data_IF_453466533303
#
_entry.id   IF_453466533303
#
_cell.length_a   1.000
_cell.length_b   1.000
_cell.length_c   1.000
_cell.angle_alpha   90.00
_cell.angle_beta   90.00
_cell.angle_gamma   90.00
#
_symmetry.space_group_name_H-M   'P 1'
#
loop_
_entity.id
_entity.type
_entity.pdbx_description
1 polymer ?
#
# COMPACT_ATOMS: atom_id res chain seq x y z
N UNK A 1 -4.32 29.56 5.83
CA UNK A 1 -3.03 28.66 5.02
C UNK A 1 -3.86 27.74 4.32
N UNK A 2 -3.72 27.70 2.62
CA UNK A 2 -4.38 26.92 2.05
C UNK A 2 -3.99 25.98 1.85
N UNK A 3 -3.94 24.75 2.57
CA UNK A 3 -3.48 23.45 2.01
C UNK A 3 -4.31 22.09 2.11
N UNK A 4 -4.26 21.39 1.44
CA UNK A 4 -5.65 20.80 1.12
C UNK A 4 -4.81 19.07 1.16
N UNK A 5 -5.18 18.19 1.53
CA UNK A 5 -4.79 16.56 1.88
C UNK A 5 -5.48 15.92 0.68
N UNK A 6 -4.71 15.36 -0.42
CA UNK A 6 -5.09 14.14 -1.20
C UNK A 6 -4.45 13.49 -1.30
N UNK A 7 -6.19 12.39 -0.49
CA UNK A 7 -5.68 11.04 0.11
C UNK A 7 -6.43 10.07 -0.83
N UNK A 8 -5.47 9.03 -1.03
CA UNK A 8 -6.13 7.94 -1.65
C UNK A 8 -5.88 6.54 -0.94
N UNK A 9 -7.22 6.56 -0.82
CA UNK A 9 -7.50 5.16 0.28
C UNK A 9 -7.12 3.85 -0.19
N UNK A 10 -7.00 3.45 -1.54
CA UNK A 10 -6.38 2.26 -1.66
C UNK A 10 -5.10 1.86 -1.32
N UNK A 11 -3.93 2.71 -0.87
CA UNK A 11 -3.50 2.77 -0.20
C UNK A 11 -2.91 3.47 1.02
N UNK A 12 -3.45 3.92 1.09
CA UNK A 12 -3.62 4.40 2.54
C UNK A 12 -3.02 5.71 2.57
N UNK A 13 -2.82 6.30 1.61
CA UNK A 13 -1.83 7.38 1.58
C UNK A 13 -2.32 9.09 1.34
N UNK A 14 -1.41 9.91 2.37
CA UNK A 14 -1.68 11.34 1.48
C UNK A 14 -0.71 12.09 0.80
N UNK A 15 -1.40 12.53 0.03
CA UNK A 15 0.08 14.21 -0.47
C UNK A 15 -0.60 15.01 -0.01
N UNK A 16 -0.41 16.38 0.17
CA UNK A 16 -0.30 17.76 0.49
C UNK A 16 0.12 18.70 -0.66
N UNK A 17 -0.91 19.46 -0.80
CA UNK A 17 -1.12 20.75 -1.96
C UNK A 17 -1.08 22.00 -0.74
N UNK A 18 0.21 22.50 -1.04
CA UNK A 18 0.12 24.55 -0.47
C UNK A 18 0.14 24.74 -1.45
N UNK A 19 -0.83 26.09 -1.39
CA UNK A 19 -0.78 27.11 -1.96
C UNK A 19 -0.68 28.55 -1.16
N UNK A 20 0.28 29.74 -2.00
CA UNK A 20 0.23 31.04 -1.25
C UNK A 20 0.72 31.70 -2.29
N UNK A 21 -0.47 32.87 -2.91
CA UNK A 21 -0.36 34.10 -3.49
C UNK A 21 0.91 33.59 -4.86
N UNK A 22 0.00 32.44 -5.75
CA UNK A 22 0.30 32.20 -6.83
C UNK A 22 1.65 31.29 -7.50
N UNK A 23 2.02 30.58 -6.05
CA UNK A 23 3.13 29.59 -5.87
C UNK A 23 2.06 28.71 -5.25
N UNK A 24 2.65 27.35 -5.67
CA UNK A 24 2.32 25.99 -5.04
C UNK A 24 3.57 25.38 -4.33
N UNK A 25 2.75 24.02 -3.54
CA UNK A 25 4.42 22.71 -3.17
C UNK A 25 3.34 22.14 -2.87
N UNK A 26 4.18 20.79 -3.51
CA UNK A 26 3.34 19.68 -3.30
C UNK A 26 3.79 18.82 -2.42
N UNK A 27 3.79 18.14 -1.88
CA UNK A 27 4.19 16.79 -0.76
C UNK A 27 3.94 15.72 -1.11
N UNK A 28 5.00 14.80 -0.96
CA UNK A 28 4.59 13.27 -1.04
C UNK A 28 3.61 12.94 -2.60
N UNK A 29 4.07 13.48 -3.82
CA UNK A 29 2.91 13.18 -4.96
C UNK A 29 2.88 11.68 -4.83
N UNK A 30 1.82 11.09 -5.63
CA UNK A 30 2.03 9.91 -6.10
C UNK A 30 2.27 10.35 -7.54
N UNK A 31 2.15 8.81 -8.28
CA UNK A 31 3.05 8.62 -9.52
C UNK A 31 1.95 9.30 -10.73
N UNK A 32 0.67 8.90 -10.62
CA UNK A 32 -0.19 9.95 -11.61
C UNK A 32 -0.24 11.93 -11.18
N UNK A 33 0.76 12.46 -11.63
CA UNK A 33 0.71 13.72 -11.27
C UNK A 33 -0.08 14.42 -12.03
N UNK A 34 -1.32 14.54 -12.63
CA UNK A 34 -1.95 14.96 -13.47
C UNK A 34 -3.11 15.99 -12.16
N UNK A 35 -3.46 15.12 -11.36
CA UNK A 35 -4.64 15.63 -10.46
C UNK A 35 -4.32 17.12 -9.53
N UNK A 36 -2.44 16.99 -9.66
CA UNK A 36 -1.96 17.73 -8.86
C UNK A 36 -2.04 19.18 -9.63
N UNK A 37 -1.44 18.94 -11.19
CA UNK A 37 -1.50 19.91 -12.29
C UNK A 37 -2.74 20.86 -12.33
N UNK A 38 -3.66 20.03 -12.36
CA UNK A 38 -5.12 19.97 -12.36
C UNK A 38 -5.79 21.71 -11.42
N UNK A 39 -5.05 20.94 -10.27
CA UNK A 39 -5.39 21.62 -9.19
C UNK A 39 -4.46 23.34 -9.09
N UNK A 40 -3.76 23.07 -9.50
CA UNK A 40 -2.13 24.81 -9.38
C UNK A 40 -2.94 25.18 -10.74
N UNK A 41 -3.44 24.87 -11.67
CA UNK A 41 -3.99 25.26 -12.50
C UNK A 41 -5.21 25.81 -12.25
N UNK A 42 -6.39 25.52 -11.75
CA UNK A 42 -7.37 25.93 -11.49
C UNK A 42 -7.10 27.32 -9.83
N UNK A 43 -6.24 27.06 -9.62
CA UNK A 43 -5.55 28.13 -8.28
C UNK A 43 -4.94 29.15 -8.87
N UNK A 44 -4.49 29.44 -10.53
CA UNK A 44 -3.42 29.84 -11.28
C UNK A 44 -2.20 30.11 -10.48
N UNK A 45 -1.90 29.03 -9.48
CA UNK A 45 -0.80 28.41 -9.16
C UNK A 45 -0.07 27.67 -9.80
N UNK A 46 1.75 28.67 -9.77
CA UNK A 46 2.65 27.99 -10.38
C UNK A 46 3.61 26.77 -9.20
N UNK A 47 3.67 25.29 -9.37
CA UNK A 47 4.38 24.35 -8.40
C UNK A 47 5.59 24.90 -8.77
N UNK A 48 6.33 25.02 -7.20
CA UNK A 48 7.57 25.46 -7.35
C UNK A 48 8.75 24.48 -6.75
N UNK A 49 8.13 24.03 -6.14
CA UNK A 49 8.75 22.64 -4.63
C UNK A 49 7.39 21.53 -4.73
N UNK A 50 8.34 20.54 -4.92
CA UNK A 50 8.33 18.82 -4.54
C UNK A 50 8.97 18.14 -3.51
N UNK A 51 8.38 18.82 -2.15
CA UNK A 51 8.89 17.78 -1.13
C UNK A 51 8.79 16.58 -0.67
N UNK A 52 9.98 15.69 -0.79
CA UNK A 52 9.58 14.25 -0.43
C UNK A 52 9.85 14.23 1.30
N UNK A 53 9.41 13.68 2.01
CA UNK A 53 9.76 13.58 3.71
C UNK A 53 10.35 12.19 4.13
N UNK A 54 10.56 11.34 3.13
CA UNK A 54 11.30 10.19 2.61
C UNK A 54 10.94 9.54 1.50
N UNK A 55 12.38 8.46 0.97
CA UNK A 55 11.88 7.43 0.50
C UNK A 55 11.19 6.45 0.52
N UNK A 56 10.00 6.76 -0.07
CA UNK A 56 8.66 5.96 0.46
C UNK A 56 9.13 4.61 0.29
N UNK A 57 8.46 3.57 0.73
CA UNK A 57 8.82 1.81 0.50
C UNK A 57 7.45 1.40 -0.03
N UNK A 58 6.24 1.86 0.06
CA UNK A 58 5.09 1.11 -0.15
C UNK A 58 4.58 1.77 -1.69
N UNK A 59 4.69 2.81 -2.46
CA UNK A 59 4.33 3.36 -3.70
C UNK A 59 5.70 3.80 -4.28
N UNK A 60 5.58 4.59 -5.75
CA UNK A 60 6.75 4.81 -6.47
C UNK A 60 5.97 6.18 -6.14
N UNK A 61 6.99 7.83 -5.80
CA UNK A 61 6.39 8.96 -6.01
C UNK A 61 6.47 9.68 -7.54
N UNK A 62 5.56 10.39 -7.79
CA UNK A 62 5.22 11.30 -8.57
C UNK A 62 6.15 12.37 -8.71
N UNK A 63 7.54 12.49 -8.09
CA UNK A 63 8.38 13.35 -7.80
C UNK A 63 9.28 13.81 -9.16
N UNK A 64 9.70 13.34 -10.01
CA UNK A 64 10.42 12.73 -11.40
C UNK A 64 9.45 13.69 -12.34
N UNK A 65 8.08 12.96 -12.59
CA UNK A 65 7.24 13.18 -13.86
C UNK A 65 6.23 14.61 -13.47
N UNK A 66 6.56 15.37 -12.23
CA UNK A 66 5.75 16.22 -11.84
C UNK A 66 7.34 17.45 -12.12
N UNK A 67 7.84 17.30 -11.52
CA UNK A 67 9.39 18.14 -11.78
C UNK A 67 9.64 18.61 -13.11
N UNK A 68 9.66 17.29 -14.03
CA UNK A 68 9.66 17.72 -15.48
C UNK A 68 8.75 18.26 -16.06
N UNK A 69 7.19 17.79 -15.81
CA UNK A 69 6.02 18.92 -16.27
C UNK A 69 5.90 20.26 -15.76
N UNK A 70 7.03 20.68 -14.58
CA UNK A 70 6.34 21.93 -14.15
C UNK A 70 7.74 23.18 -13.74
N UNK A 71 8.79 22.40 -13.64
CA UNK A 71 10.09 22.55 -13.75
C UNK A 71 10.60 22.89 -11.90
N UNK A 72 9.66 22.57 -10.94
CA UNK A 72 9.62 22.16 -9.87
C UNK A 72 10.93 21.23 -9.54
N UNK A 73 11.61 22.46 -8.03
CA UNK A 73 12.42 21.31 -7.37
C UNK A 73 12.28 20.48 -6.85
N UNK A 74 12.55 19.18 -6.57
CA UNK A 74 12.72 18.37 -5.76
C UNK A 74 13.41 18.35 -4.30
N UNK A 75 12.59 18.37 -3.26
CA UNK A 75 13.84 18.86 -2.51
C UNK A 75 13.45 17.25 -1.07
N UNK A 76 14.69 17.40 -0.99
CA UNK A 76 15.16 15.55 -0.29
C UNK A 76 15.35 16.48 1.75
N UNK A 77 15.53 15.38 2.45
CA UNK A 77 16.06 16.05 4.01
C UNK A 77 17.28 15.84 3.70
N UNK A 78 18.38 15.78 4.76
CA UNK A 78 19.49 15.36 5.28
C UNK A 78 19.85 13.82 4.93
N UNK A 79 21.00 13.53 4.40
CA UNK A 79 21.48 12.11 4.47
C UNK A 79 20.60 11.70 3.45
N UNK A 80 19.75 11.97 2.38
CA UNK A 80 19.25 11.79 1.36
C UNK A 80 20.30 11.65 0.18
N UNK A 81 20.30 10.51 -0.63
CA UNK A 81 21.24 10.51 -1.76
C UNK A 81 20.44 10.19 -3.29
N UNK A 82 19.39 10.78 -3.62
CA UNK A 82 19.19 10.13 -4.59
C UNK A 82 19.89 10.43 -6.44
N UNK A 83 19.60 9.91 -7.24
CA UNK A 83 20.43 9.35 -7.96
C UNK A 83 20.50 10.41 -9.40
N UNK A 84 19.29 11.37 -8.93
CA UNK A 84 18.66 12.62 -9.95
C UNK A 84 19.04 13.62 -9.30
N UNK A 85 18.54 14.82 -10.42
CA UNK A 85 19.15 15.99 -9.45
C UNK A 85 17.50 16.53 -8.43
N UNK A 86 18.33 16.63 -7.67
CA UNK A 86 17.45 17.18 -6.73
C UNK A 86 17.99 18.18 -5.40
N UNK A 87 17.73 18.66 -4.61
CA UNK A 87 18.13 19.74 -3.60
C UNK A 87 18.13 18.62 -2.29
N UNK A 88 19.10 18.60 -1.59
CA UNK A 88 19.48 17.71 -0.35
C UNK A 88 19.58 18.83 0.38
N UNK A 89 18.54 19.23 1.24
CA UNK A 89 18.28 20.50 2.24
C UNK A 89 19.11 20.14 3.61
N UNK A 90 19.55 21.12 4.73
CA UNK A 90 20.13 21.18 5.56
C UNK A 90 18.68 21.13 7.17
N UNK A 91 19.11 20.57 7.91
CA UNK A 91 18.48 20.84 8.99
C UNK A 91 17.74 22.31 9.32
N UNK A 92 16.77 22.31 9.59
CA UNK A 92 16.15 23.78 10.08
C UNK A 92 16.16 25.00 8.69
N UNK A 93 16.69 24.53 7.28
CA UNK A 93 16.31 24.94 6.25
C UNK A 93 15.36 25.45 6.11
N UNK A 94 14.95 26.88 5.12
CA UNK A 94 13.52 27.45 5.16
C UNK A 94 13.40 27.45 3.60
N UNK A 95 12.28 27.32 2.94
CA UNK A 95 12.12 27.70 1.74
C UNK A 95 10.72 28.41 1.60
N UNK A 96 10.62 29.25 1.24
CA UNK A 96 9.35 30.25 0.55
C UNK A 96 8.53 29.53 -0.70
N UNK A 97 7.37 29.86 -0.48
CA UNK A 97 6.07 29.48 -1.24
C UNK A 97 5.08 30.46 -1.30
N UNK A 98 5.34 31.59 -2.14
CA UNK A 98 4.84 33.34 -1.70
C UNK A 98 4.27 33.60 -0.37
N UNK A 99 3.66 33.66 0.43
CA UNK A 99 3.52 34.15 1.35
C UNK A 99 4.00 33.16 3.02
N UNK A 100 4.02 32.48 2.87
CA UNK A 100 4.52 31.23 3.72
C UNK A 100 5.64 30.63 3.83
N UNK A 101 6.38 30.20 4.80
CA UNK A 101 7.57 29.52 4.70
C UNK A 101 7.33 28.08 5.40
N UNK A 102 7.91 27.11 4.67
CA UNK A 102 7.97 25.46 5.13
C UNK A 102 9.58 26.15 5.34
N UNK A 103 9.59 25.06 7.06
CA UNK A 103 11.04 24.30 7.63
C UNK A 103 11.44 23.15 7.81
N UNK A 104 12.20 22.67 7.09
CA UNK A 104 12.82 21.62 7.27
C UNK A 104 13.10 20.83 8.49
N UNK A 105 12.71 19.86 9.24
CA UNK A 105 12.80 19.58 10.57
C UNK A 105 13.40 18.07 10.45
N UNK A 106 14.80 17.45 10.31
CA UNK A 106 15.52 16.70 9.87
C UNK A 106 14.77 15.32 11.13
N UNK A 107 14.17 14.59 11.32
CA UNK A 107 13.53 13.57 11.87
C UNK A 107 13.62 12.36 11.90
N UNK A 108 15.23 11.73 11.64
CA UNK A 108 15.57 10.16 11.15
C UNK A 108 14.88 9.36 11.95
N UNK A 109 14.50 8.14 11.72
CA UNK A 109 14.20 6.60 12.62
C UNK A 109 13.18 5.97 11.90
N UNK A 110 12.34 6.38 10.85
CA UNK A 110 11.97 5.84 10.09
C UNK A 110 12.50 4.85 8.53
N UNK A 111 13.05 5.99 8.25
CA UNK A 111 14.50 6.06 7.61
C UNK A 111 15.77 7.13 8.00
N UNK A 112 16.78 6.54 7.85
CA UNK A 112 17.93 8.04 7.66
C UNK A 112 17.54 9.77 7.61
N UNK A 113 16.68 9.74 6.17
CA UNK A 113 16.37 10.90 5.75
C UNK A 113 15.33 11.61 5.81
N UNK A 114 14.33 10.90 6.65
CA UNK A 114 13.35 11.15 7.13
C UNK A 114 13.32 12.55 7.58
N UNK A 115 11.86 13.37 7.19
CA UNK A 115 11.74 14.64 7.28
C UNK A 115 10.50 15.24 7.69
N UNK A 116 10.16 16.13 8.70
CA UNK A 116 9.22 17.02 8.91
C UNK A 116 8.76 18.18 7.95
N UNK A 117 8.38 18.72 8.13
CA UNK A 117 7.89 20.32 7.35
C UNK A 117 6.94 20.76 7.69
N UNK A 118 7.62 21.76 8.60
CA UNK A 118 6.94 22.76 9.98
C UNK A 118 6.24 23.66 8.49
N UNK A 119 4.82 24.27 8.66
CA UNK A 119 4.34 25.22 7.95
C UNK A 119 4.16 26.17 9.02
N UNK A 120 4.57 27.67 8.15
CA UNK A 120 4.39 28.93 8.87
C UNK A 120 4.05 29.66 7.89
N UNK A 121 2.55 30.52 8.50
CA UNK A 121 1.93 31.33 7.94
C UNK A 121 2.51 32.70 7.36
N UNK A 122 1.91 33.49 6.97
CA UNK A 122 2.49 35.12 6.50
C UNK A 122 2.48 35.95 7.81
N UNK A 123 2.04 35.53 8.55
CA UNK A 123 1.99 36.33 10.06
C UNK A 123 3.50 35.72 10.91
N UNK A 124 4.59 34.48 10.47
CA UNK A 124 5.43 33.90 11.32
C UNK A 124 4.96 33.43 12.56
N UNK A 125 3.31 32.52 12.40
CA UNK A 125 2.53 31.46 13.34
C UNK A 125 2.95 30.16 12.90
N UNK A 126 3.55 29.77 13.39
CA UNK A 126 3.48 28.15 13.33
C UNK A 126 1.93 27.63 13.16
N UNK A 127 1.42 26.86 12.01
CA UNK A 127 0.05 26.39 11.87
C UNK A 127 0.43 24.82 11.73
N UNK A 128 0.88 24.26 11.02
CA UNK A 128 1.12 22.63 10.98
C UNK A 128 2.15 22.13 10.49
N UNK A 129 2.01 21.19 10.80
CA UNK A 129 3.61 19.80 10.19
C UNK A 129 2.89 18.93 9.64
N UNK A 130 3.74 18.60 8.30
CA UNK A 130 3.56 17.37 7.78
C UNK A 130 4.67 16.63 8.05
N UNK A 131 4.55 15.15 8.56
CA UNK A 131 5.07 14.38 9.12
C UNK A 131 5.88 13.31 8.69
N UNK A 132 5.30 13.27 7.55
CA UNK A 132 5.50 11.71 7.00
C UNK A 132 5.30 10.66 7.32
N UNK A 133 6.31 9.85 7.60
CA UNK A 133 6.14 8.30 8.12
C UNK A 133 6.62 8.82 10.01
N UNK A 134 7.31 9.54 10.26
CA UNK A 134 7.70 10.02 11.40
C UNK A 134 6.81 10.11 12.63
N UNK A 135 5.30 10.81 12.52
CA UNK A 135 4.36 10.61 13.46
C UNK A 135 2.92 10.14 12.35
N UNK A 136 2.19 9.50 12.64
CA UNK A 136 0.98 9.41 12.31
C UNK A 136 0.13 9.92 13.60
N UNK A 137 -1.08 9.37 12.89
CA UNK A 137 -2.33 9.46 14.13
C UNK A 137 -2.69 8.40 15.00
N UNK A 138 -2.20 8.41 15.97
CA UNK A 138 -2.32 7.00 17.18
C UNK A 138 -0.96 6.16 17.04
N UNK A 139 -0.34 6.36 16.27
CA UNK A 139 1.34 5.76 15.65
C UNK A 139 2.31 6.20 15.25
N UNK A 140 3.27 5.75 15.00
CA UNK A 140 4.56 6.55 14.44
C UNK A 140 5.19 5.42 13.27
N UNK A 141 5.47 5.91 12.25
CA UNK A 141 6.39 4.99 10.69
C UNK A 141 7.74 3.72 11.89
N UNK A 142 7.62 3.10 11.07
CA UNK A 142 8.11 1.35 11.90
C UNK A 142 9.35 1.69 11.20
N UNK A 143 10.80 1.34 11.79
CA UNK A 143 11.78 1.49 11.98
C UNK A 143 12.64 0.38 11.11
N UNK A 144 12.33 -0.96 10.18
CA UNK A 144 12.68 -1.67 10.18
C UNK A 144 12.73 -1.45 8.55
N UNK A 145 12.50 -0.35 7.72
CA UNK A 145 12.44 -0.58 6.41
C UNK A 145 13.71 -0.19 5.39
N UNK A 146 14.52 0.40 6.10
CA UNK A 146 16.21 0.98 5.85
C UNK A 146 17.30 0.38 5.86
N UNK A 147 17.39 -1.10 7.08
CA UNK A 147 18.04 -1.80 7.19
C UNK A 147 18.72 -2.48 6.12
N UNK A 148 17.85 -3.04 5.11
CA UNK A 148 18.21 -3.72 3.98
C UNK A 148 19.18 -2.48 2.81
N UNK A 149 19.42 -1.37 3.35
CA UNK A 149 20.02 -0.44 2.52
C UNK A 149 21.69 -0.22 2.71
N UNK A 150 21.84 -0.25 4.41
CA UNK A 150 22.84 0.33 5.22
C UNK A 150 23.63 -0.73 6.29
N UNK A 151 24.76 -1.37 5.62
CA UNK A 151 25.67 -2.44 6.54
C UNK A 151 25.61 -1.60 8.17
N UNK A 152 25.08 -2.46 9.16
CA UNK A 152 25.49 -2.20 10.47
C UNK A 152 23.94 -1.48 11.12
N UNK A 153 22.91 -1.17 10.12
CA UNK A 153 21.72 -0.04 10.35
C UNK A 153 20.60 -1.60 10.99
N UNK A 154 20.24 -1.40 12.30
CA UNK A 154 19.30 -2.45 12.85
C UNK A 154 18.37 -1.55 13.54
N UNK A 155 17.11 -1.98 13.41
CA UNK A 155 15.61 -1.99 13.71
C UNK A 155 15.62 -1.11 15.24
N UNK A 156 16.68 -1.58 15.63
CA UNK A 156 16.83 -0.84 16.91
C UNK A 156 17.16 0.53 17.23
N UNK A 157 18.17 0.78 16.45
CA UNK A 157 19.20 1.54 16.11
C UNK A 157 18.20 3.00 15.19
N UNK A 158 16.93 2.41 14.38
CA UNK A 158 16.48 3.55 13.91
C UNK A 158 15.44 3.70 14.95
N UNK A 159 14.74 2.68 15.29
CA UNK A 159 13.86 2.98 16.84
C UNK A 159 14.00 3.63 17.47
N UNK A 160 15.83 3.80 17.77
CA UNK A 160 16.26 4.92 18.68
C UNK A 160 16.71 6.37 18.54
N UNK A 161 16.53 6.79 17.14
CA UNK A 161 16.43 7.34 16.33
C UNK A 161 15.67 7.99 16.15
N UNK A 162 14.11 7.10 15.98
CA UNK A 162 12.98 7.87 15.91
C UNK A 162 12.51 8.02 17.29
N UNK A 163 13.02 7.61 18.41
CA UNK A 163 12.69 8.13 19.97
C UNK A 163 13.27 9.50 20.04
N UNK A 164 14.50 9.61 19.53
CA UNK A 164 15.17 10.71 19.84
C UNK A 164 14.73 12.00 19.05
N UNK A 165 14.17 11.90 17.81
CA UNK A 165 13.19 13.04 16.71
C UNK A 165 12.31 13.07 17.51
N UNK A 166 11.03 12.41 17.88
CA UNK A 166 9.99 12.40 18.42
C UNK A 166 10.13 13.35 20.05
N UNK A 167 10.99 13.31 20.74
CA UNK A 167 11.20 14.15 21.99
C UNK A 167 12.05 15.32 21.73
N UNK A 168 13.16 15.50 21.15
CA UNK A 168 13.61 16.60 20.99
C UNK A 168 13.55 17.49 19.78
N UNK A 169 12.54 17.34 18.66
CA UNK A 169 12.17 17.67 17.63
C UNK A 169 10.62 18.15 17.27
N UNK A 170 9.83 16.78 18.07
CA UNK A 170 8.05 17.03 17.64
C UNK A 170 7.40 17.92 19.04
N UNK A 171 8.01 16.71 20.17
CA UNK A 171 7.51 17.11 21.23
C UNK A 171 7.17 18.48 22.20
N UNK A 172 8.41 19.50 21.60
CA UNK A 172 8.64 20.84 21.78
C UNK A 172 7.46 21.66 21.51
N UNK A 173 7.04 21.24 19.74
CA UNK A 173 6.52 22.30 18.98
C UNK A 173 4.81 22.28 19.55
N UNK A 174 4.07 23.57 19.37
CA UNK A 174 3.09 24.04 19.96
C UNK A 174 1.76 22.95 19.79
N UNK A 175 0.96 22.55 20.77
CA UNK A 175 0.25 21.72 21.02
C UNK A 175 -1.04 21.91 20.05
N UNK A 176 -1.36 23.47 19.51
CA UNK A 176 -2.18 23.90 18.56
C UNK A 176 -1.73 23.44 17.34
N UNK A 177 -0.62 23.03 16.60
CA UNK A 177 -0.13 22.49 15.32
C UNK A 177 -1.37 21.57 14.78
N UNK A 178 -1.21 21.30 13.44
CA UNK A 178 -2.24 20.17 12.94
C UNK A 178 -1.40 19.37 12.53
N UNK A 179 -1.38 18.15 13.00
CA UNK A 179 -0.44 17.05 12.26
C UNK A 179 -1.12 16.40 10.71
N UNK A 180 0.02 16.54 10.18
CA UNK A 180 -0.58 16.28 8.68
C UNK A 180 0.60 14.74 8.12
N UNK A 181 -0.13 13.87 8.44
CA UNK A 181 0.83 12.26 8.40
C UNK A 181 0.62 12.02 6.78
N UNK A 182 1.88 11.29 6.60
CA UNK A 182 1.53 10.58 4.93
C UNK A 182 0.69 9.49 4.91
N UNK A 183 0.14 8.38 6.07
CA UNK A 183 -0.21 7.44 6.17
C UNK A 183 -1.42 7.54 6.72
N UNK A 184 -2.76 6.54 6.72
CA UNK A 184 -3.73 6.35 7.61
C UNK A 184 -4.12 5.06 8.37
N UNK A 185 -5.03 4.93 8.93
CA UNK A 185 -5.67 3.50 9.05
C UNK A 185 -5.54 2.33 7.55
N UNK A 186 -4.95 1.39 7.34
CA UNK A 186 -4.47 0.14 6.39
C UNK A 186 -3.20 -0.24 5.73
N UNK A 187 -2.12 1.61 6.12
CA UNK A 187 -1.24 1.34 5.41
C UNK A 187 -0.18 0.18 6.40
N UNK A 188 0.75 -0.38 5.44
CA UNK A 188 1.69 -1.82 5.96
C UNK A 188 2.65 -0.40 6.70
N UNK A 189 2.97 0.83 6.46
CA UNK A 189 4.07 1.82 7.45
C UNK A 189 3.74 1.87 8.68
N UNK A 190 2.77 1.46 9.39
CA UNK A 190 1.87 1.44 11.36
C UNK A 190 1.83 0.23 11.52
N UNK A 191 1.33 0.22 12.87
CA UNK A 191 0.62 -0.70 13.37
C UNK A 191 -1.42 -0.22 13.55
N UNK A 192 -1.04 0.53 14.69
CA UNK A 192 -2.32 0.75 14.81
C UNK A 192 -3.08 2.17 14.52
N UNK A 193 -2.68 1.93 13.46
CA UNK A 193 -2.96 3.96 13.10
C UNK A 193 -4.66 3.85 13.25
N UNK A 194 -4.71 5.26 13.99
CA UNK A 194 -6.59 5.58 13.78
C UNK A 194 -6.94 5.99 12.52
N UNK A 195 -8.34 5.75 12.25
CA UNK A 195 -9.24 6.57 10.90
C UNK A 195 -9.07 7.95 10.33
N UNK A 196 -8.76 8.60 11.60
CA UNK A 196 -8.82 9.97 11.47
C UNK A 196 -7.50 10.08 10.03
N UNK A 197 -7.52 11.20 9.10
CA UNK A 197 -6.44 10.99 8.57
C UNK A 197 -5.29 13.17 9.22
N UNK A 198 -5.80 13.41 10.20
CA UNK A 198 -5.30 14.58 10.72
C UNK A 198 -6.02 15.14 12.36
N UNK A 199 -5.19 15.77 12.90
CA UNK A 199 -5.25 16.25 14.55
C UNK A 199 -3.97 16.84 14.92
N UNK A 200 -4.50 17.17 16.30
CA UNK A 200 -3.76 18.25 16.76
C UNK A 200 -2.57 17.71 17.68
N UNK A 201 -1.45 18.13 17.62
CA UNK A 201 0.15 17.86 18.38
C UNK A 201 -0.38 17.38 19.55
N UNK A 202 -0.94 18.70 20.55
CA UNK A 202 -1.71 18.30 21.72
C UNK A 202 -2.50 16.96 22.11
N UNK A 203 -3.10 17.00 20.82
CA UNK A 203 -4.55 15.85 21.17
C UNK A 203 -3.39 14.41 21.41
N UNK A 204 -2.60 14.36 20.18
CA UNK A 204 -1.73 13.37 19.91
C UNK A 204 -0.60 13.11 21.03
N UNK A 205 0.31 14.38 21.73
CA UNK A 205 0.84 14.38 23.22
C UNK A 205 -0.15 13.56 24.26
N UNK A 206 -1.37 13.22 24.01
CA UNK A 206 -2.06 12.91 25.13
C UNK A 206 -2.46 11.46 24.57
N UNK A 207 -2.73 11.12 23.42
CA UNK A 207 -3.55 9.81 23.08
C UNK A 207 -2.50 8.98 22.41
N UNK A 208 -1.22 9.16 21.90
CA UNK A 208 -0.20 8.64 20.91
C UNK A 208 0.41 7.66 21.90
N UNK A 209 0.83 6.80 21.91
CA UNK A 209 1.56 5.97 23.05
C UNK A 209 3.22 6.15 22.63
N UNK A 210 3.25 6.82 21.46
CA UNK A 210 4.66 7.26 21.10
C UNK A 210 4.99 8.27 21.69
N UNK A 211 4.26 8.96 22.23
CA UNK A 211 4.73 10.41 22.67
C UNK A 211 4.29 10.69 24.04
N UNK A 212 4.15 9.66 24.99
CA UNK A 212 4.27 9.59 26.26
C UNK A 212 5.37 10.16 26.71
N UNK A 213 5.02 10.80 27.51
CA UNK A 213 6.26 11.54 28.54
C UNK A 213 7.00 10.90 29.13
N UNK A 214 6.48 9.95 30.30
CA UNK A 214 7.02 8.84 30.75
C UNK A 214 7.82 7.95 30.61
N UNK A 215 7.54 7.34 29.34
CA UNK A 215 8.07 6.13 28.52
C UNK A 215 9.98 6.32 28.26
N UNK A 216 10.61 5.45 28.77
CA UNK A 216 12.16 5.08 28.32
C UNK A 216 12.24 4.76 27.34
N UNK A 217 13.64 5.07 26.83
CA UNK A 217 14.03 4.87 25.28
C UNK A 217 13.94 3.15 25.00
N UNK A 218 14.18 2.53 25.77
CA UNK A 218 14.39 0.55 26.50
C UNK A 218 12.49 0.14 25.85
N UNK A 219 11.97 1.02 26.29
CA UNK A 219 10.01 0.62 26.69
C UNK A 219 9.61 1.48 25.36
N UNK A 220 10.03 2.43 24.67
CA UNK A 220 9.58 2.72 23.61
C UNK A 220 10.46 1.78 22.03
N UNK A 221 11.57 1.36 22.06
CA UNK A 221 12.35 0.47 21.13
C UNK A 221 11.36 -1.00 21.44
N UNK A 222 11.06 -1.63 22.71
CA UNK A 222 10.50 -2.54 22.96
C UNK A 222 8.82 -2.47 22.42
N UNK A 223 8.04 -1.52 22.61
CA UNK A 223 6.54 -1.14 22.67
C UNK A 223 6.89 -1.27 20.66
N UNK A 224 7.12 -0.49 19.73
CA UNK A 224 7.63 -0.31 18.43
C UNK A 224 7.88 -1.37 18.00
N UNK A 225 8.75 -2.20 18.24
CA UNK A 225 8.92 -3.19 17.56
C UNK A 225 8.33 -4.70 17.84
N UNK A 226 7.44 -4.66 18.94
CA UNK A 226 6.33 -5.64 19.19
C UNK A 226 5.70 -5.77 18.17
N UNK A 227 5.01 -7.05 17.63
CA UNK A 227 4.10 -7.34 17.15
C UNK A 227 4.21 -6.95 15.25
N UNK A 228 5.28 -6.14 15.32
CA UNK A 228 5.58 -6.12 13.16
C UNK A 228 5.71 -7.11 12.59
N UNK A 229 4.87 -6.80 11.66
CA UNK A 229 4.35 -7.78 10.80
C UNK A 229 5.81 -7.88 9.69
N UNK A 230 6.33 -8.70 8.58
CA UNK A 230 6.94 -8.34 8.00
C UNK A 230 6.80 -7.78 7.25
N UNK A 231 7.73 -6.57 6.39
CA UNK A 231 7.28 -5.92 5.75
C UNK A 231 6.95 -6.45 4.64
N UNK A 232 6.24 -5.85 3.36
CA UNK A 232 5.63 -6.49 2.01
C UNK A 232 7.15 -6.66 1.65
N UNK A 233 7.20 -7.57 0.26
CA UNK A 233 8.37 -8.16 -0.47
C UNK A 233 8.78 -6.99 -1.80
N UNK A 234 7.91 -6.01 -1.79
CA UNK A 234 8.44 -5.24 -3.05
C UNK A 234 8.53 -3.89 -2.45
N UNK A 235 8.77 -3.95 -0.92
CA UNK A 235 9.10 -2.46 -0.41
C UNK A 235 10.65 -2.03 -0.48
N UNK A 236 11.73 -2.37 -0.84
CA UNK A 236 12.91 -2.78 -0.95
C UNK A 236 13.19 -1.86 -2.13
N UNK A 237 12.05 -2.75 -3.37
CA UNK A 237 12.34 -2.41 -4.65
C UNK A 237 11.76 -0.98 -5.19
N UNK A 238 10.78 -0.56 -4.87
CA UNK A 238 10.01 0.50 -4.51
C UNK A 238 11.06 2.04 -3.91
N UNK A 239 11.80 1.46 -2.58
CA UNK A 239 12.89 2.77 -2.09
C UNK A 239 13.66 2.63 -3.34
N UNK A 240 14.37 1.29 -4.00
CA UNK A 240 15.18 1.91 -4.86
C UNK A 240 14.83 2.22 -6.21
N UNK A 241 13.90 2.59 -6.51
CA UNK A 241 12.98 3.16 -7.80
C UNK A 241 13.00 4.50 -7.34
N UNK A 242 12.42 5.30 -5.95
CA UNK A 242 12.55 6.08 -5.48
C UNK A 242 13.92 7.13 -4.96
N UNK A 243 14.65 6.46 -5.23
CA UNK A 243 16.66 6.67 -5.03
C UNK A 243 17.32 6.60 -6.70
N UNK A 244 16.76 5.56 -7.16
CA UNK A 244 17.33 5.22 -8.83
C UNK A 244 16.56 6.30 -9.68
N UNK A 245 15.53 6.67 -9.64
CA UNK A 245 14.83 7.19 -10.70
C UNK A 245 13.57 5.75 -11.27
N UNK A 246 13.27 6.27 -12.17
CA UNK A 246 12.11 5.44 -12.80
C UNK A 246 11.59 6.31 -14.16
N UNK A 247 11.34 5.19 -14.95
CA UNK A 247 10.60 5.73 -16.28
C UNK A 247 9.35 6.44 -15.88
N UNK A 248 9.05 7.64 -16.66
CA UNK A 248 7.99 8.43 -16.55
C UNK A 248 6.37 7.60 -16.38
N UNK A 249 4.97 7.93 -16.13
CA UNK A 249 4.19 7.26 -16.22
C UNK A 249 3.77 7.30 -17.47
N UNK A 250 3.91 8.75 -18.36
CA UNK A 250 3.15 8.77 -19.86
C UNK A 250 4.43 8.02 -20.61
N UNK A 251 5.08 7.73 -20.48
CA UNK A 251 6.03 6.67 -21.47
C UNK A 251 5.73 5.02 -21.21
N UNK A 252 5.84 4.74 -19.50
CA UNK A 252 5.10 3.18 -19.54
C UNK A 252 3.50 3.14 -20.04
N UNK A 253 2.34 3.85 -19.73
CA UNK A 253 0.91 4.15 -20.39
C UNK A 253 1.10 3.97 -21.73
N UNK A 254 1.96 4.89 -22.66
CA UNK A 254 2.24 4.35 -24.16
C UNK A 254 3.04 3.43 -24.35
N UNK A 255 3.50 2.51 -23.75
CA UNK A 255 4.57 1.35 -24.02
C UNK A 255 3.16 0.30 -23.57
N UNK A 256 2.34 0.55 -22.48
CA UNK A 256 1.75 -0.59 -21.60
C UNK A 256 0.18 -1.01 -22.76
N UNK A 257 -0.43 0.34 -23.58
CA UNK A 257 -1.66 0.82 -23.64
C UNK A 257 -2.01 -0.41 -24.78
N UNK A 258 -0.91 -1.43 -25.24
CA UNK A 258 -1.69 -2.54 -26.42
C UNK A 258 -2.16 -3.29 -25.93
N UNK A 259 -3.45 -3.52 -27.17
CA UNK A 259 -4.59 -4.32 -27.29
C UNK A 259 -3.77 -5.47 -27.91
N UNK A 260 -3.67 -6.88 -27.13
CA UNK A 260 -3.13 -8.04 -27.42
C UNK A 260 -4.19 -9.14 -28.03
N UNK A 261 -4.08 -9.70 -29.18
CA UNK A 261 -5.05 -10.51 -29.58
C UNK A 261 -4.67 -12.04 -28.58
N UNK A 262 -5.96 -12.92 -28.36
CA UNK A 262 -5.66 -13.80 -27.91
C UNK A 262 -4.25 -14.97 -28.08
N UNK A 263 -4.22 -14.95 -29.75
CA UNK A 263 -3.14 -15.86 -30.35
C UNK A 263 -1.68 -15.19 -29.51
N UNK A 264 -1.21 -13.85 -29.73
CA UNK A 264 -0.21 -12.52 -29.32
C UNK A 264 -0.41 -13.08 -27.51
N UNK A 265 -0.95 -13.51 -27.20
CA UNK A 265 -1.17 -13.43 -25.33
C UNK A 265 -1.03 -14.80 -25.14
N UNK A 266 -1.62 -15.62 -25.71
CA UNK A 266 -0.91 -17.11 -25.64
C UNK A 266 0.39 -17.30 -26.06
N UNK A 267 1.15 -16.77 -27.27
CA UNK A 267 2.28 -16.85 -27.40
C UNK A 267 3.43 -16.03 -26.12
N UNK A 268 3.10 -15.47 -25.50
CA UNK A 268 3.80 -14.65 -24.20
C UNK A 268 3.38 -15.04 -23.44
N UNK A 269 2.69 -16.11 -23.12
CA UNK A 269 2.24 -17.15 -21.69
C UNK A 269 2.93 -18.35 -22.19
N UNK A 270 3.14 -18.72 -23.21
CA UNK A 270 3.93 -19.56 -23.61
C UNK A 270 5.56 -19.52 -23.61
N UNK A 271 5.95 -18.66 -24.02
CA UNK A 271 7.02 -18.52 -25.07
C UNK A 271 8.12 -17.42 -24.02
N UNK A 272 7.34 -17.01 -22.77
CA UNK A 272 8.23 -15.70 -21.89
C UNK A 272 7.95 -16.40 -20.63
N UNK A 273 8.29 -15.65 -19.48
CA UNK A 273 7.91 -15.98 -18.04
C UNK A 273 7.10 -14.49 -17.82
N UNK A 274 6.02 -14.69 -18.83
CA UNK A 274 4.44 -13.34 -18.82
C UNK A 274 3.76 -14.08 -18.01
N UNK A 275 3.22 -13.42 -16.76
CA UNK A 275 1.91 -13.50 -16.24
C UNK A 275 1.11 -12.92 -16.34
N UNK A 276 -0.26 -13.93 -16.90
CA UNK A 276 -1.37 -12.51 -16.56
C UNK A 276 -1.89 -12.60 -15.71
N UNK A 277 -2.34 -11.04 -15.32
CA UNK A 277 -3.12 -10.85 -14.17
C UNK A 277 -3.98 -10.29 -14.24
N UNK A 278 -5.39 -11.00 -13.69
CA UNK A 278 -6.56 -11.07 -14.72
C UNK A 278 -7.26 -9.76 -13.03
N UNK A 279 -8.23 -8.45 -13.81
CA UNK A 279 -7.95 -7.57 -12.37
C UNK A 279 -9.84 -7.12 -12.58
N UNK A 280 -10.39 -8.17 -13.09
CA UNK A 280 -12.04 -7.89 -13.20
C UNK A 280 -12.40 -8.19 -11.49
N UNK A 281 -13.71 -8.48 -11.70
CA UNK A 281 -14.35 -8.80 -9.70
C UNK A 281 -14.70 -10.53 -10.14
N UNK A 282 -14.44 -10.59 -8.66
CA UNK A 282 -13.82 -11.72 -8.00
C UNK A 282 -14.86 -12.77 -8.74
N UNK A 283 -16.16 -12.65 -9.15
CA UNK A 283 -17.41 -13.54 -9.86
C UNK A 283 -17.38 -13.84 -11.08
N UNK A 284 -16.93 -12.67 -11.53
CA UNK A 284 -16.14 -13.04 -13.38
C UNK A 284 -14.92 -14.08 -13.00
N UNK A 285 -13.99 -13.96 -12.49
CA UNK A 285 -12.90 -14.45 -12.22
C UNK A 285 -12.97 -16.42 -11.98
N UNK A 286 -13.85 -16.45 -11.20
CA UNK A 286 -14.36 -17.49 -10.85
C UNK A 286 -15.23 -18.19 -11.93
N UNK A 287 -16.77 -17.58 -12.73
CA UNK A 287 -17.33 -17.88 -13.76
C UNK A 287 -16.37 -18.51 -14.65
N UNK A 288 -15.31 -17.66 -14.95
CA UNK A 288 -14.07 -18.11 -16.14
C UNK A 288 -12.84 -17.36 -15.96
N UNK A 289 -11.93 -17.70 -16.22
CA UNK A 289 -10.44 -17.40 -16.21
C UNK A 289 -9.46 -17.72 -17.36
N UNK A 290 -8.44 -17.14 -17.74
CA UNK A 290 -7.36 -17.99 -18.04
C UNK A 290 -6.84 -18.50 -17.13
N UNK A 291 -6.08 -20.21 -18.03
CA UNK A 291 -5.68 -20.59 -16.59
C UNK A 291 -4.02 -20.26 -16.68
N UNK A 292 -3.85 -20.61 -14.94
CA UNK A 292 -2.37 -20.16 -14.33
C UNK A 292 -3.17 -18.17 -14.41
N UNK A 293 -3.34 -18.16 -14.84
CA UNK A 293 -3.53 -16.20 -13.88
C UNK A 293 -3.42 -16.41 -12.80
N UNK A 294 -3.25 -15.27 -12.44
CA UNK A 294 -3.50 -15.02 -11.18
C UNK A 294 -4.40 -13.51 -10.40
N UNK A 295 -5.65 -13.69 -9.89
CA UNK A 295 -6.68 -12.84 -9.48
C UNK A 295 -6.19 -12.05 -8.69
N UNK A 296 -6.02 -10.28 -9.04
CA UNK A 296 -6.12 -9.21 -7.91
C UNK A 296 -7.28 -8.21 -8.86
N UNK A 297 -8.80 -7.92 -8.05
CA UNK A 297 -9.23 -7.54 -8.49
C UNK A 297 -9.13 -5.90 -8.11
N UNK A 298 -9.66 -4.73 -9.71
CA UNK A 298 -9.64 -3.27 -8.85
C UNK A 298 -10.10 -2.97 -7.91
N UNK A 299 -11.60 -3.46 -7.66
CA UNK A 299 -12.06 -2.98 -6.88
C UNK A 299 -11.72 -3.30 -5.04
N UNK A 300 -10.82 -4.22 -4.90
CA UNK A 300 -10.18 -4.05 -3.68
C UNK A 300 -8.78 -3.23 -3.18
N UNK A 301 -8.07 -3.71 -2.02
CA UNK A 301 -6.71 -2.91 -2.00
C UNK A 301 -5.54 -3.81 -2.84
N UNK A 302 -6.21 -2.99 -4.45
CA UNK A 302 -4.95 -3.70 -5.26
C UNK A 302 -3.71 -3.49 -5.29
N UNK A 303 -3.43 -2.34 -5.49
CA UNK A 303 -1.48 -2.06 -5.67
C UNK A 303 -0.76 -2.87 -4.33
N UNK A 304 -1.13 -2.79 -2.97
CA UNK A 304 -0.59 -3.34 -2.30
C UNK A 304 -0.79 -5.32 -2.15
N UNK A 305 -1.93 -5.79 -2.67
CA UNK A 305 -1.98 -7.18 -2.85
C UNK A 305 -0.92 -7.60 -3.93
N UNK A 306 -0.97 -6.49 -5.10
CA UNK A 306 -0.08 -6.52 -6.40
C UNK A 306 1.56 -6.72 -5.91
N UNK A 307 1.76 -5.85 -4.95
CA UNK A 307 3.06 -6.26 -4.40
C UNK A 307 3.60 -7.32 -3.62
N UNK A 308 2.24 -7.67 -2.45
CA UNK A 308 2.65 -9.03 -1.38
C UNK A 308 2.28 -10.25 -2.60
N UNK A 309 1.87 -10.39 -3.21
CA UNK A 309 1.43 -11.75 -4.04
C UNK A 309 2.69 -11.81 -5.38
N UNK A 310 3.09 -10.67 -6.28
CA UNK A 310 4.03 -10.85 -7.10
C UNK A 310 5.07 -10.72 -6.67
N UNK A 311 5.48 -9.96 -5.71
CA UNK A 311 6.87 -10.36 -5.29
C UNK A 311 8.20 -9.73 -5.93
N UNK A 312 7.97 -10.08 -7.47
CA UNK A 312 9.18 -8.71 -8.18
C UNK A 312 8.52 -7.94 -9.25
N UNK A 313 8.50 -6.75 -9.09
CA UNK A 313 8.30 -5.52 -9.85
C UNK A 313 8.45 -6.01 -11.32
N UNK A 314 9.83 -6.67 -11.73
CA UNK A 314 9.86 -6.42 -13.30
C UNK A 314 9.36 -7.22 -13.67
N UNK A 315 8.73 -8.59 -12.82
CA UNK A 315 7.68 -9.56 -13.69
C UNK A 315 7.02 -8.86 -15.17
N UNK A 316 6.97 -9.17 -16.35
CA UNK A 316 5.77 -9.15 -17.22
C UNK A 316 4.83 -9.57 -16.96
N UNK A 317 4.12 -8.54 -17.40
CA UNK A 317 2.91 -8.84 -17.03
C UNK A 317 2.09 -8.80 -18.22
N UNK A 318 0.62 -9.88 -18.87
CA UNK A 318 -0.39 -9.29 -19.25
C UNK A 318 -1.93 -9.05 -18.69
N UNK A 319 -2.57 -8.14 -19.10
CA UNK A 319 -3.61 -7.68 -18.00
C UNK A 319 -5.18 -8.38 -18.97
N UNK A 320 -6.02 -8.87 -17.83
CA UNK A 320 -7.26 -9.16 -18.39
C UNK A 320 -8.04 -8.53 -17.36
N UNK A 321 -8.59 -7.01 -18.45
CA UNK A 321 -9.52 -5.96 -17.41
C UNK A 321 -10.67 -5.98 -18.05
N UNK A 322 -11.33 -4.82 -17.23
CA UNK A 322 -12.97 -4.68 -17.48
C UNK A 322 -12.67 -3.61 -18.36
N UNK A 323 -13.45 -3.23 -19.66
CA UNK A 323 -13.33 -2.52 -20.62
C UNK A 323 -13.33 -1.19 -20.06
N UNK A 324 -12.20 -0.28 -20.66
CA UNK A 324 -12.14 1.00 -20.11
C UNK A 324 -11.69 1.41 -19.12
N UNK A 325 -11.08 0.37 -18.43
CA UNK A 325 -9.93 0.04 -17.23
C UNK A 325 -8.48 0.17 -17.13
N UNK A 326 -8.15 -0.01 -18.63
CA UNK A 326 -6.80 -0.55 -18.70
C UNK A 326 -6.15 0.97 -18.07
N UNK A 327 -6.04 2.15 -18.68
CA UNK A 327 -5.40 2.96 -17.82
C UNK A 327 -5.13 3.20 -16.94
N UNK A 328 -6.34 2.75 -15.81
CA UNK A 328 -6.36 2.72 -14.38
C UNK A 328 -5.64 1.52 -13.98
N UNK A 329 -6.06 0.57 -14.43
CA UNK A 329 -5.06 -0.76 -13.69
C UNK A 329 -3.58 -0.65 -14.41
N UNK A 330 -2.93 0.30 -15.32
CA UNK A 330 -1.29 0.22 -15.69
C UNK A 330 -0.75 1.13 -14.37
N UNK A 331 -1.70 2.53 -14.23
CA UNK A 331 -1.38 3.17 -13.60
C UNK A 331 -1.02 3.30 -11.72
N UNK A 332 -2.47 2.26 -11.28
CA UNK A 332 -2.18 1.27 -10.19
C UNK A 332 -1.15 0.42 -10.38
N UNK A 333 -0.81 -0.60 -11.08
CA UNK A 333 0.54 -1.40 -11.20
C UNK A 333 1.57 -0.33 -11.29
N UNK A 334 2.14 1.00 -11.76
CA UNK A 334 2.64 1.10 -11.46
C UNK A 334 2.74 2.57 -10.06
N UNK A 335 2.06 3.01 -9.55
CA UNK A 335 2.27 3.33 -8.08
C UNK A 335 2.97 2.31 -6.96
N UNK A 336 2.76 0.66 -7.54
CA UNK A 336 3.47 -0.15 -6.55
C UNK A 336 4.42 -0.56 -7.72
N UNK A 337 5.13 0.11 -8.56
CA UNK A 337 6.45 -0.25 -9.07
C UNK A 337 6.76 -1.35 -10.50
N UNK A 338 5.59 -1.83 -10.29
CA UNK A 338 4.64 -2.96 -11.47
C UNK A 338 4.64 -2.35 -12.64
N UNK A 339 6.10 -1.75 -13.67
CA UNK A 339 5.94 -1.10 -14.93
C UNK A 339 6.07 -1.81 -16.03
N UNK A 340 6.36 -2.75 -15.55
CA UNK A 340 6.41 -3.83 -16.90
C UNK A 340 5.52 -5.00 -17.49
N UNK A 341 4.55 -3.87 -17.88
CA UNK A 341 2.70 -4.65 -18.70
C UNK A 341 3.27 -4.64 -20.19
N UNK A 342 3.17 -5.78 -20.64
CA UNK A 342 3.31 -5.85 -22.14
C UNK A 342 2.32 -5.22 -22.72
N UNK A 343 1.24 -5.59 -22.03
CA UNK A 343 -0.43 -5.25 -22.55
C UNK A 343 -1.65 -5.57 -22.35
N UNK A 344 -3.27 -5.59 -23.11
CA UNK A 344 -3.86 -6.25 -22.26
C UNK A 344 -4.45 -7.37 -23.27
N UNK A 345 -5.43 -8.34 -23.16
CA UNK A 345 -5.90 -9.20 -24.10
C UNK A 345 -7.39 -8.49 -24.53
N UNK A 346 -7.48 -8.27 -25.89
CA UNK A 346 -8.45 -7.94 -26.76
C UNK A 346 -9.50 -8.32 -26.58
N UNK A 347 -10.61 -7.66 -26.11
CA UNK A 347 -11.62 -8.26 -25.89
C UNK A 347 -11.82 -9.34 -24.88
N UNK A 348 -10.96 -9.22 -24.20
CA UNK A 348 -10.94 -9.98 -22.79
C UNK A 348 -11.37 -11.49 -23.04
N UNK A 349 -11.80 -12.02 -21.43
CA UNK A 349 -11.90 -13.45 -21.52
C UNK A 349 -12.61 -13.92 -22.83
N UNK A 350 -13.86 -13.27 -23.09
CA UNK A 350 -14.61 -13.37 -24.27
C UNK A 350 -14.22 -13.54 -25.42
N UNK A 351 -13.16 -13.10 -26.21
CA UNK A 351 -12.38 -12.87 -27.11
C UNK A 351 -11.44 -14.90 -27.06
N UNK A 352 -10.90 -14.85 -25.91
CA UNK A 352 -9.93 -15.75 -25.41
C UNK A 352 -10.85 -16.80 -25.60
N UNK A 353 -12.05 -17.09 -25.23
CA UNK A 353 -12.66 -17.90 -25.56
C UNK A 353 -13.17 -18.81 -26.88
N UNK A 354 -13.47 -17.55 -27.64
CA UNK A 354 -14.36 -17.25 -29.14
C UNK A 354 -12.92 -17.77 -29.76
N UNK A 355 -11.61 -17.41 -29.84
CA UNK A 355 -10.44 -18.03 -29.98
C UNK A 355 -10.19 -19.71 -29.51
N UNK A 356 -10.88 -20.15 -28.83
CA UNK A 356 -10.57 -21.65 -28.58
C UNK A 356 -9.79 -22.09 -27.94
N UNK A 357 -9.47 -21.28 -26.83
CA UNK A 357 -8.50 -21.32 -25.87
C UNK A 357 -8.78 -21.84 -24.54
N UNK A 358 -8.29 -23.00 -23.74
CA UNK A 358 -8.99 -23.24 -22.85
C UNK A 358 -9.30 -22.05 -21.73
N UNK A 359 -10.29 -22.28 -20.68
CA UNK A 359 -10.79 -21.43 -19.51
C UNK A 359 -10.89 -22.15 -18.16
N UNK A 360 -10.34 -21.56 -17.22
CA UNK A 360 -10.59 -22.35 -15.99
C UNK A 360 -11.37 -21.71 -15.09
N UNK A 361 -12.10 -22.46 -14.27
CA UNK A 361 -13.21 -21.46 -13.36
C UNK A 361 -12.84 -22.22 -11.56
N UNK A 362 -13.49 -21.04 -10.46
CA UNK A 362 -13.14 -21.96 -9.47
C UNK A 362 -14.40 -21.77 -8.94
N UNK A 363 -14.60 -23.44 -8.13
CA UNK A 363 -16.16 -23.07 -7.99
C UNK A 363 -16.45 -22.84 -7.00
N UNK A 364 -17.40 -21.88 -6.58
CA UNK A 364 -17.73 -20.99 -5.87
C UNK A 364 -19.39 -21.33 -4.97
N UNK A 365 -19.18 -21.60 -3.40
CA UNK A 365 -21.12 -21.28 -2.99
C UNK A 365 -21.56 -20.67 -2.11
N UNK A 366 -22.59 -20.41 -1.87
CA UNK A 366 -23.12 -19.65 -1.22
C UNK A 366 -22.92 -20.13 0.24
N UNK A 367 -22.81 -19.16 1.27
CA UNK A 367 -23.51 -19.53 2.74
C UNK A 367 -23.46 -20.64 3.30
N UNK A 368 -25.02 -20.68 2.82
CA UNK A 368 -26.23 -21.37 2.94
C UNK A 368 -26.30 -22.52 2.22
N UNK A 369 -25.13 -23.27 1.21
CA UNK A 369 -25.32 -24.17 0.50
C UNK A 369 -24.04 -25.22 1.01
N UNK A 370 -22.60 -24.07 1.72
CA UNK A 370 -21.92 -24.79 2.71
C UNK A 370 -22.63 -25.05 3.75
N UNK A 371 -23.36 -24.45 4.79
CA UNK A 371 -24.25 -24.91 6.24
C UNK A 371 -24.75 -26.23 5.32
N UNK A 372 -25.69 -26.08 4.65
CA UNK A 372 -26.23 -27.41 4.07
C UNK A 372 -24.87 -28.74 4.28
N UNK A 373 -23.99 -28.36 3.50
CA UNK A 373 -22.66 -29.41 2.69
C UNK A 373 -22.03 -29.75 3.94
N UNK A 374 -21.52 -28.95 4.90
CA UNK A 374 -20.97 -28.94 6.09
C UNK A 374 -21.25 -30.48 7.09
N UNK A 375 -20.00 -30.76 6.99
CA UNK A 375 -19.83 -32.11 8.46
C UNK A 375 -18.93 -31.62 9.24
N UNK A 376 -18.26 -32.24 9.98
CA UNK A 376 -17.41 -32.47 11.27
C UNK A 376 -15.83 -32.49 11.06
N UNK A 377 -16.21 -33.51 9.19
CA UNK A 377 -15.08 -33.74 8.62
C UNK A 377 -14.32 -33.04 7.70
N UNK A 378 -15.46 -31.75 7.21
CA UNK A 378 -14.87 -31.25 6.04
C UNK A 378 -14.05 -30.20 6.91
N UNK A 379 -12.68 -30.45 5.74
CA UNK A 379 -11.64 -29.02 5.84
C UNK A 379 -12.07 -27.93 5.41
N UNK A 380 -11.63 -27.02 6.42
CA UNK A 380 -12.04 -25.54 5.96
C UNK A 380 -10.59 -24.47 6.26
N UNK A 381 -9.69 -23.64 4.93
CA UNK A 381 -8.92 -22.93 5.17
C UNK A 381 -9.90 -21.55 5.18
N UNK A 382 -9.05 -20.84 6.39
CA UNK A 382 -9.20 -19.49 5.95
C UNK A 382 -8.05 -18.63 5.95
N UNK A 383 -9.02 -17.87 4.92
CA UNK A 383 -7.74 -17.17 4.28
C UNK A 383 -7.18 -15.60 4.90
N UNK A 384 -7.72 -15.48 6.07
CA UNK A 384 -7.69 -14.03 6.85
C UNK A 384 -6.47 -14.08 7.55
N UNK A 385 -5.67 -12.87 8.11
CA UNK A 385 -4.70 -12.74 8.87
C UNK A 385 -4.96 -13.20 10.17
N UNK A 386 -4.06 -14.17 11.22
CA UNK A 386 -3.72 -14.51 11.87
C UNK A 386 -4.83 -13.61 13.65
N UNK A 387 -4.84 -12.88 13.22
CA UNK A 387 -5.64 -11.65 14.19
C UNK A 387 -7.26 -11.50 13.87
N UNK A 388 -7.37 -11.77 12.29
CA UNK A 388 -8.81 -11.72 12.37
C UNK A 388 -9.00 -13.41 12.96
N UNK A 389 -8.53 -13.83 12.49
CA UNK A 389 -8.73 -15.71 12.68
C UNK A 389 -9.13 -15.64 14.46
N UNK A 390 -8.25 -15.07 15.03
CA UNK A 390 -7.77 -15.28 16.50
C UNK A 390 -9.16 -14.36 16.84
N UNK A 391 -9.91 -13.20 16.19
CA UNK A 391 -10.60 -13.30 16.96
C UNK A 391 -11.77 -13.61 16.75
N UNK A 392 -12.36 -14.34 15.81
CA UNK A 392 -12.89 -14.95 15.44
C UNK A 392 -12.94 -16.01 14.51
N UNK A 393 -13.50 -17.09 14.29
CA UNK A 393 -13.15 -18.15 13.29
C UNK A 393 -14.55 -19.20 13.30
N UNK A 394 -14.78 -19.82 12.23
CA UNK A 394 -15.35 -21.44 12.13
C UNK A 394 -14.58 -22.51 12.63
N UNK A 395 -15.17 -23.07 13.65
CA UNK A 395 -14.65 -23.69 14.16
C UNK A 395 -14.54 -25.36 13.58
N UNK A 396 -12.84 -25.28 13.76
CA UNK A 396 -12.34 -26.63 13.30
C UNK A 396 -11.65 -26.07 11.78
N UNK A 397 -11.58 -24.72 11.79
CA UNK A 397 -10.90 -24.15 10.43
C UNK A 397 -9.59 -23.98 10.96
N UNK A 398 -8.73 -24.36 9.82
CA UNK A 398 -7.13 -23.90 9.88
C UNK A 398 -6.72 -22.16 9.07
N UNK A 399 -5.77 -21.99 9.64
CA UNK A 399 -5.66 -20.39 9.25
C UNK A 399 -4.40 -20.84 8.75
N UNK A 400 -4.53 -20.24 6.87
CA UNK A 400 -3.51 -20.06 6.25
C UNK A 400 -3.05 -19.07 5.52
N UNK A 401 -3.15 -17.41 6.36
CA UNK A 401 -3.34 -15.98 5.54
C UNK A 401 -2.67 -15.85 4.18
N UNK A 402 -3.02 -15.35 3.62
CA UNK A 402 -2.97 -15.16 2.34
C UNK A 402 -1.44 -14.42 1.67
N UNK A 403 -1.06 -13.59 2.64
CA UNK A 403 0.27 -12.89 2.79
C UNK A 403 1.42 -14.04 2.75
N UNK A 404 1.30 -14.84 3.52
CA UNK A 404 1.78 -16.17 3.40
C UNK A 404 1.69 -17.43 3.16
N UNK A 405 0.77 -17.86 1.93
CA UNK A 405 0.34 -19.13 1.63
C UNK A 405 1.01 -19.35 0.51
N UNK A 406 2.20 -18.47 -0.04
CA UNK A 406 3.57 -18.94 -1.07
C UNK A 406 4.75 -19.95 -0.39
N UNK A 407 4.62 -19.64 0.87
CA UNK A 407 5.43 -20.24 1.72
C UNK A 407 4.88 -21.50 2.72
N UNK A 408 3.24 -21.88 2.56
CA UNK A 408 2.52 -22.71 3.45
C UNK A 408 1.51 -23.73 2.38
N UNK A 409 2.48 -23.38 1.16
CA UNK A 409 1.60 -24.87 0.34
C UNK A 409 1.57 -26.34 0.64
N UNK A 410 2.59 -26.20 1.50
CA UNK A 410 2.63 -27.69 1.87
C UNK A 410 1.41 -28.10 3.08
N UNK A 411 1.00 -26.56 3.78
CA UNK A 411 -0.22 -26.82 4.62
C UNK A 411 -1.37 -27.28 4.57
N UNK A 412 -1.36 -26.87 3.18
CA UNK A 412 -3.02 -27.11 2.21
C UNK A 412 -3.29 -28.68 2.11
N UNK A 413 -4.59 -28.77 2.78
CA UNK A 413 -4.95 -30.04 2.50
C UNK A 413 -4.85 -30.84 1.38
N UNK A 414 -4.56 -32.05 1.30
CA UNK A 414 -4.66 -32.96 -0.07
C UNK A 414 -5.99 -33.61 -0.48
N UNK A 415 -6.66 -33.64 1.00
CA UNK A 415 -8.20 -33.99 0.46
C UNK A 415 -9.01 -32.28 0.34
N UNK A 416 -10.41 -32.93 -0.58
CA UNK A 416 -11.15 -31.79 -0.97
C UNK A 416 -11.52 -30.82 0.28
N UNK A 417 -11.17 -29.32 0.18
CA UNK A 417 -11.69 -28.39 1.05
C UNK A 417 -12.60 -27.54 0.83
N UNK A 418 -12.94 -26.37 1.71
CA UNK A 418 -13.53 -25.32 1.63
C UNK A 418 -12.25 -24.13 1.87
N UNK A 419 -12.56 -22.81 1.10
CA UNK A 419 -11.92 -21.74 1.48
C UNK A 419 -12.68 -20.54 1.58
N UNK A 420 -12.12 -19.58 2.54
CA UNK A 420 -13.29 -18.64 2.30
C UNK A 420 -11.80 -17.11 3.40
N UNK A 421 -12.32 -16.47 2.92
CA UNK A 421 -11.85 -14.69 4.03
C UNK A 421 -12.92 -14.06 4.30
N UNK A 422 -12.40 -12.96 4.74
CA UNK A 422 -13.71 -12.20 5.20
C UNK A 422 -15.19 -11.43 4.19
N UNK A 423 -14.80 -11.35 2.80
CA UNK A 423 -15.97 -11.11 2.07
C UNK A 423 -15.59 -11.78 0.79
N UNK A 424 -14.91 -12.79 0.37
CA UNK A 424 -15.11 -13.50 -0.88
C UNK A 424 -13.34 -12.83 -1.79
N UNK A 425 -13.13 -11.64 -1.59
CA UNK A 425 -11.69 -11.12 -2.43
C UNK A 425 -10.44 -12.09 -2.14
N UNK A 426 -10.26 -11.63 -0.69
CA UNK A 426 -9.04 -12.81 -0.77
C UNK A 426 -8.61 -14.39 -1.13
N UNK A 427 -9.64 -14.94 -0.82
CA UNK A 427 -10.35 -16.17 -1.02
C UNK A 427 -10.13 -16.46 -2.33
N UNK A 428 -10.50 -15.44 -3.58
CA UNK A 428 -10.15 -15.51 -4.66
C UNK A 428 -9.06 -15.79 -5.41
N UNK A 429 -8.59 -14.64 -4.48
CA UNK A 429 -6.67 -14.71 -4.67
C UNK A 429 -6.07 -15.72 -4.51
N UNK A 430 -6.27 -16.25 -3.36
CA UNK A 430 -4.92 -17.73 -3.10
C UNK A 430 -5.86 -18.71 -3.77
N UNK A 431 -7.09 -18.85 -4.21
CA UNK A 431 -7.77 -19.87 -5.26
C UNK A 431 -6.61 -19.85 -6.45
N UNK A 432 -6.77 -18.49 -6.71
CA UNK A 432 -6.06 -18.20 -8.43
C UNK A 432 -4.59 -18.47 -8.28
N UNK A 433 -3.79 -18.28 -6.70
CA UNK A 433 -2.26 -18.96 -6.45
C UNK A 433 -2.25 -20.29 -6.73
N UNK A 434 -3.58 -20.96 -5.66
CA UNK A 434 -2.88 -22.61 -5.86
C UNK A 434 -3.42 -23.35 -6.61
N UNK A 435 -4.62 -22.86 -7.49
CA UNK A 435 -4.37 -23.69 -9.12
C UNK A 435 -3.57 -23.06 -9.98
N UNK A 436 -2.82 -22.37 -9.50
CA UNK A 436 -1.03 -21.78 -10.43
C UNK A 436 -0.62 -23.37 -9.76
N UNK A 437 -0.30 -23.33 -8.83
CA UNK A 437 0.71 -24.94 -8.38
C UNK A 437 -0.07 -25.68 -8.72
N UNK A 438 -1.70 -26.23 -9.15
CA UNK A 438 -1.38 -27.63 -9.17
C UNK A 438 -2.44 -28.14 -8.36
N UNK A 439 -3.11 -27.12 -7.44
CA UNK A 439 -3.80 -27.53 -6.26
C UNK A 439 -5.48 -26.84 -6.81
N UNK A 440 -6.11 -28.10 -6.97
CA UNK A 440 -7.83 -27.68 -7.90
C UNK A 440 -8.75 -27.88 -6.91
N UNK A 441 -8.47 -28.93 -5.69
CA UNK A 441 -9.68 -30.09 -4.88
C UNK A 441 -10.17 -28.95 -3.80
N UNK A 442 -10.47 -27.57 -4.24
CA UNK A 442 -11.01 -26.56 -3.31
C UNK A 442 -12.78 -26.03 -3.57
N UNK A 443 -13.35 -25.87 -2.66
CA UNK A 443 -14.30 -24.71 -3.12
C UNK A 443 -14.43 -23.73 -2.51
N UNK A 444 -14.69 -21.76 -3.42
CA UNK A 444 -14.68 -21.22 -2.41
C UNK A 444 -16.09 -20.77 -1.82
N UNK A 445 -15.74 -20.41 -0.62
CA UNK A 445 -17.64 -19.54 0.13
C UNK A 445 -17.37 -18.15 -0.14
N UNK A 446 -18.51 -17.87 -0.58
CA UNK A 446 -18.71 -16.41 -1.33
C UNK A 446 -19.35 -15.54 -0.20
N UNK A 447 -19.01 -14.67 -0.03
CA UNK A 447 -19.42 -13.32 1.25
C UNK A 447 -17.97 -13.51 2.24
N UNK A 448 -17.27 -15.00 2.27
CA UNK A 448 -16.48 -15.64 3.60
C UNK A 448 -17.31 -15.24 4.91
N UNK A 449 -16.58 -14.81 5.87
CA UNK A 449 -16.77 -14.54 7.02
C UNK A 449 -18.48 -13.90 7.56
N UNK A 450 -18.42 -12.87 6.79
CA UNK A 450 -19.76 -12.10 6.65
C UNK A 450 -20.90 -12.71 6.72
N UNK A 451 -20.85 -13.58 5.17
CA UNK A 451 -21.93 -14.82 4.61
C UNK A 451 -22.17 -15.62 6.10
N UNK A 452 -20.76 -16.04 6.31
CA UNK A 452 -20.99 -17.52 7.41
C UNK A 452 -21.60 -16.90 8.50
N UNK A 453 -21.56 -15.82 9.29
CA UNK A 453 -22.22 -14.72 10.22
C UNK A 453 -23.56 -14.85 9.96
N UNK A 454 -24.13 -15.11 9.33
CA UNK A 454 -25.98 -14.92 8.88
C UNK A 454 -26.38 -16.53 8.79
N UNK A 455 -25.30 -17.60 8.95
CA UNK A 455 -25.70 -19.29 9.30
C UNK A 455 -25.45 -19.75 10.54
N UNK A 456 -26.19 -20.84 11.11
CA UNK A 456 -25.63 -21.45 11.89
C UNK A 456 -25.23 -22.34 12.05
N UNK A 457 -23.64 -22.07 11.34
CA UNK A 457 -22.73 -22.89 11.59
C UNK A 457 -21.82 -22.64 13.13
N UNK A 458 -21.34 -23.04 13.60
CA UNK A 458 -20.76 -22.78 14.57
C UNK A 458 -19.61 -22.16 14.50
N UNK A 459 -19.06 -21.22 15.07
CA UNK A 459 -18.47 -20.17 15.31
C UNK A 459 -17.39 -19.74 16.79
N UNK A 460 -16.16 -19.62 16.84
CA UNK A 460 -15.37 -19.57 18.20
C UNK A 460 -16.26 -18.04 19.01
N UNK A 461 -15.87 -17.91 20.27
CA UNK A 461 -16.35 -17.16 20.78
C UNK A 461 -15.70 -15.57 20.38
N UNK A 462 -16.35 -14.21 19.77
CA UNK A 462 -15.78 -13.38 19.54
C UNK A 462 -15.12 -12.66 19.96
N UNK A 463 -13.48 -12.37 20.49
CA UNK A 463 -12.54 -11.90 21.08
C UNK A 463 -12.04 -10.57 20.35
N UNK A 464 -12.21 -9.42 21.28
CA UNK A 464 -12.18 -8.02 20.63
C UNK A 464 -10.25 -8.38 20.28
N UNK A 465 -9.79 -7.94 19.07
CA UNK A 465 -8.22 -7.98 18.92
C UNK A 465 -7.57 -7.16 19.65
N UNK A 466 -8.24 -5.73 20.06
CA UNK A 466 -7.36 -5.00 21.27
C UNK A 466 -7.31 -5.58 22.31
N UNK A 467 -8.07 -6.50 23.13
CA UNK A 467 -7.71 -7.38 24.07
C UNK A 467 -6.64 -8.88 23.86
N UNK A 468 -6.00 -9.42 22.54
CA UNK A 468 -5.33 -10.28 22.41
C UNK A 468 -4.15 -9.75 22.53
N UNK A 469 -3.82 -8.75 22.21
CA UNK A 469 -2.40 -7.96 22.45
C UNK A 469 -2.06 -7.82 23.59
N UNK A 470 -1.38 -8.94 24.43
CA UNK A 470 -0.93 -8.71 25.86
C UNK A 470 0.20 -8.41 25.67
#
# INVERSE_FOLDING_TARGET
MKIEQIYTGCIAQAAYYLESNGEAAIFDPLREVEPYLAKAAADGAKITYIFETHFHADFVSGHLDLAKKTGATIVYGPTANPEFDALVATDNQEFKVGNYTIKLLHTPGHTLESSCYLLIDENQKEYGIITGDTLFIGDVGRPDLAQALVEDLTQEKLASYLYDSLRNRIMPLADNLIVFPSHGAGSACGKNMSKETTDTLGNQKKTNYALRADMTREEFITELLDGLALPPAYFPQNVMLNIQGYTSLDTILTQSMKALSPAETQDLITNSETLVLDVRSEDEFCAGHIPNSIFIGLQGNFAPWVGAILQKVEQPLVLVVPAGKETEAITRLSRVGFDNVQGYVMGGLTAWEAAGYPIGKINSITPQKFEHDYTANSFVVDARKPSEYEAEHLEGAINIALDTVQTHLNSIPNAPFYLHCAGGYRSVIMGSILKRHGIHSFTNIEKGMAGLRQTSVSLTQFVCPSTLVK
#
